data_IF_361075420451
#
_entry.id   IF_361075420451
#
_cell.length_a   1.000
_cell.length_b   1.000
_cell.length_c   1.000
_cell.angle_alpha   90.00
_cell.angle_beta   90.00
_cell.angle_gamma   90.00
#
_symmetry.space_group_name_H-M   'P 1'
#
loop_
_entity.id
_entity.type
_entity.pdbx_description
1 polymer ?
#
# COMPACT_ATOMS: atom_id res chain seq x y z
N UNK A 1 57.47 12.43 -45.77
CA UNK A 1 57.02 12.78 -44.69
C UNK A 1 55.57 11.97 -44.79
N UNK A 2 55.52 11.94 -43.75
CA UNK A 2 54.06 11.42 -43.33
C UNK A 2 53.51 9.97 -43.84
N UNK A 3 53.15 9.15 -43.67
CA UNK A 3 52.61 7.54 -42.95
C UNK A 3 52.82 7.19 -41.45
N UNK A 4 53.12 7.61 -40.47
CA UNK A 4 53.28 6.84 -39.06
C UNK A 4 52.69 7.21 -38.53
N UNK A 5 51.47 7.90 -38.38
CA UNK A 5 50.65 9.19 -37.04
C UNK A 5 49.58 8.30 -37.17
N UNK A 6 49.05 7.64 -37.81
CA UNK A 6 47.69 6.81 -38.11
C UNK A 6 47.23 5.61 -37.48
N UNK A 7 47.79 4.73 -36.78
CA UNK A 7 48.29 3.27 -36.49
C UNK A 7 48.18 3.50 -34.66
N UNK A 8 48.60 4.36 -34.20
CA UNK A 8 47.99 4.93 -32.37
C UNK A 8 47.46 4.95 -31.80
N UNK A 9 46.62 5.80 -32.88
CA UNK A 9 45.21 6.41 -32.42
C UNK A 9 44.42 5.45 -32.43
N UNK A 10 44.04 4.44 -33.09
CA UNK A 10 43.00 3.50 -33.18
C UNK A 10 43.12 2.54 -32.09
N UNK A 11 44.32 2.04 -31.94
CA UNK A 11 44.04 1.16 -30.67
C UNK A 11 43.70 1.46 -29.14
N UNK A 12 44.33 3.05 -29.60
CA UNK A 12 43.57 3.82 -27.48
C UNK A 12 42.13 4.00 -27.74
N UNK A 13 42.03 4.62 -28.85
CA UNK A 13 40.53 3.90 -29.02
C UNK A 13 39.23 2.75 -28.60
N UNK A 14 40.29 1.52 -29.83
CA UNK A 14 39.67 0.35 -29.00
C UNK A 14 39.85 -0.17 -27.54
N UNK A 15 40.92 -0.03 -27.35
CA UNK A 15 41.84 0.03 -25.87
C UNK A 15 40.59 0.88 -24.95
N UNK A 16 40.13 1.84 -25.24
CA UNK A 16 39.23 2.54 -24.06
C UNK A 16 37.84 2.09 -24.14
N UNK A 17 37.10 1.81 -25.54
CA UNK A 17 36.02 1.16 -25.76
C UNK A 17 35.97 -0.15 -24.95
N UNK A 18 36.97 -0.80 -25.34
CA UNK A 18 36.77 -2.18 -24.49
C UNK A 18 37.10 -2.24 -23.42
N UNK A 19 37.70 -1.32 -22.44
CA UNK A 19 37.58 -1.38 -20.82
C UNK A 19 36.79 -0.56 -21.05
N UNK A 20 36.03 0.16 -21.10
CA UNK A 20 34.18 0.91 -20.59
C UNK A 20 33.24 -0.49 -20.95
N UNK A 21 33.16 -1.15 -22.19
CA UNK A 21 32.51 -2.47 -22.09
C UNK A 21 32.49 -3.03 -20.67
N UNK A 22 34.02 -3.76 -20.16
CA UNK A 22 33.97 -4.51 -19.61
C UNK A 22 33.57 -3.71 -18.35
N UNK A 23 33.77 -2.55 -18.08
CA UNK A 23 33.56 -1.80 -16.69
C UNK A 23 31.68 -1.72 -16.34
N UNK A 24 31.24 -1.90 -17.80
CA UNK A 24 29.72 -1.64 -17.95
C UNK A 24 29.32 -2.93 -17.63
N UNK A 25 29.73 -4.07 -18.75
CA UNK A 25 29.33 -5.62 -18.34
C UNK A 25 29.82 -5.79 -16.80
N UNK A 26 31.02 -5.29 -16.03
CA UNK A 26 31.24 -5.68 -14.67
C UNK A 26 30.52 -4.85 -13.69
N UNK A 27 29.74 -4.04 -14.22
CA UNK A 27 28.60 -2.67 -13.15
C UNK A 27 27.43 -3.57 -13.34
N UNK A 28 27.29 -3.95 -14.52
CA UNK A 28 25.68 -4.34 -15.06
C UNK A 28 25.58 -5.95 -14.08
N UNK A 29 26.60 -6.43 -13.80
CA UNK A 29 27.00 -7.81 -13.85
C UNK A 29 26.64 -7.57 -12.03
N UNK A 30 27.64 -6.85 -11.25
CA UNK A 30 27.02 -6.32 -10.11
C UNK A 30 26.07 -5.65 -9.76
N UNK A 31 25.20 -4.94 -10.56
CA UNK A 31 23.44 -4.32 -10.25
C UNK A 31 23.12 -6.10 -10.67
N UNK A 32 23.01 -7.27 -11.49
CA UNK A 32 22.63 -7.79 -11.41
C UNK A 32 22.76 -8.92 -9.98
N UNK A 33 24.22 -8.91 -9.46
CA UNK A 33 24.28 -9.79 -8.56
C UNK A 33 23.94 -8.74 -6.94
N UNK A 34 23.91 -7.75 -6.87
CA UNK A 34 23.34 -6.96 -6.16
C UNK A 34 22.09 -6.34 -6.01
N UNK A 35 20.83 -6.56 -7.00
CA UNK A 35 19.59 -6.73 -7.49
C UNK A 35 18.82 -8.09 -7.10
N UNK A 36 19.82 -9.35 -7.52
CA UNK A 36 19.90 -10.31 -7.13
C UNK A 36 20.33 -10.60 -5.75
N UNK A 37 19.97 -9.50 -4.97
CA UNK A 37 19.65 -10.65 -3.84
C UNK A 37 18.57 -11.46 -3.93
N UNK A 38 18.44 -12.74 -3.92
CA UNK A 38 17.53 -13.77 -3.65
C UNK A 38 16.66 -12.92 -2.54
N UNK A 39 15.11 -12.40 -2.86
CA UNK A 39 14.42 -12.11 -1.71
C UNK A 39 14.89 -12.94 -0.93
N UNK A 40 14.77 -12.36 0.72
CA UNK A 40 14.73 -13.27 1.69
C UNK A 40 14.00 -14.19 1.57
N UNK A 41 14.20 -15.05 1.53
CA UNK A 41 13.20 -16.61 1.67
C UNK A 41 12.02 -16.58 2.99
N UNK A 42 11.56 -15.18 2.34
CA UNK A 42 10.43 -15.34 3.96
C UNK A 42 9.10 -16.48 3.23
N UNK A 43 9.03 -16.78 4.31
CA UNK A 43 7.91 -18.32 4.58
C UNK A 43 6.59 -17.71 3.47
N UNK A 44 6.86 -17.66 2.30
CA UNK A 44 5.97 -17.71 1.65
C UNK A 44 4.98 -18.21 1.77
N UNK A 45 3.73 -17.80 2.20
CA UNK A 45 2.48 -18.54 2.53
C UNK A 45 1.73 -19.13 1.18
N UNK A 46 2.36 -19.88 0.78
CA UNK A 46 1.44 -20.62 -0.60
C UNK A 46 0.13 -21.41 -0.77
N UNK A 47 0.09 -21.31 0.72
CA UNK A 47 -1.27 -22.22 1.18
C UNK A 47 -2.24 -21.13 2.61
N UNK A 48 -3.05 -20.72 2.55
CA UNK A 48 -3.64 -19.82 2.59
C UNK A 48 -4.72 -19.91 3.96
N UNK A 49 -4.63 -21.31 4.01
CA UNK A 49 -4.89 -22.30 5.57
C UNK A 49 -4.16 -22.03 6.44
N UNK A 50 -3.05 -21.14 6.61
CA UNK A 50 -2.48 -20.70 7.69
C UNK A 50 -2.31 -19.06 8.07
N UNK A 51 -3.37 -18.37 7.52
CA UNK A 51 -3.57 -17.38 8.06
C UNK A 51 -4.46 -16.90 9.37
N UNK A 52 -4.49 -18.28 9.83
CA UNK A 52 -4.92 -18.45 11.48
C UNK A 52 -3.33 -19.47 12.24
N UNK A 53 -2.40 -19.27 11.57
CA UNK A 53 -1.23 -19.96 12.30
C UNK A 53 -0.24 -19.17 11.94
N UNK A 54 -0.40 -17.97 12.39
CA UNK A 54 1.05 -16.89 12.27
C UNK A 54 1.98 -17.58 13.63
N UNK A 55 3.05 -18.56 13.37
CA UNK A 55 4.00 -18.70 14.22
C UNK A 55 4.27 -17.57 15.23
N UNK A 56 4.35 -18.10 16.02
CA UNK A 56 4.99 -17.46 17.29
C UNK A 56 6.08 -16.12 17.26
N UNK A 57 6.80 -16.23 16.39
CA UNK A 57 8.18 -15.71 16.07
C UNK A 57 8.32 -15.20 14.65
N UNK A 58 7.22 -15.06 13.73
CA UNK A 58 7.14 -14.47 12.42
C UNK A 58 6.80 -12.77 12.53
N UNK A 59 7.92 -12.55 12.34
CA UNK A 59 8.24 -10.67 12.42
C UNK A 59 7.79 -10.20 10.43
N UNK A 60 7.73 -10.87 9.75
CA UNK A 60 6.95 -10.14 8.57
C UNK A 60 6.12 -11.34 7.77
N UNK A 61 4.84 -11.06 7.70
CA UNK A 61 4.10 -11.77 7.30
C UNK A 61 3.88 -11.58 5.84
N UNK A 62 4.08 -12.42 4.73
CA UNK A 62 4.47 -12.08 3.86
C UNK A 62 3.65 -13.12 2.29
N UNK A 63 2.69 -12.70 1.65
CA UNK A 63 1.59 -13.33 0.73
C UNK A 63 2.27 -12.82 -0.66
N UNK A 64 2.80 -14.08 -1.28
CA UNK A 64 2.59 -13.85 -2.70
C UNK A 64 2.19 -13.80 -3.94
N UNK A 65 2.32 -13.17 -4.95
CA UNK A 65 1.38 -13.01 -6.04
C UNK A 65 0.26 -13.72 -6.14
N UNK A 66 -0.86 -13.51 -6.71
CA UNK A 66 -2.06 -14.74 -7.17
C UNK A 66 -2.12 -15.49 -5.88
N UNK A 67 -1.95 -15.15 -4.83
CA UNK A 67 -1.87 -16.31 -3.57
C UNK A 67 -3.54 -16.07 -2.66
N UNK A 68 -4.09 -17.19 -2.13
CA UNK A 68 -5.59 -17.07 -1.38
C UNK A 68 -6.33 -16.40 -2.01
N UNK A 69 -6.29 -16.90 -3.37
CA UNK A 69 -7.70 -17.04 -4.04
C UNK A 69 -8.82 -18.32 -4.01
N UNK A 70 -9.07 -18.56 -3.11
CA UNK A 70 -10.03 -19.98 -2.40
C UNK A 70 -11.41 -19.36 -2.20
N UNK A 71 -12.26 -19.41 -2.68
CA UNK A 71 -13.71 -19.14 -2.06
C UNK A 71 -14.33 -19.55 -1.20
N UNK A 72 -13.35 -20.35 -0.31
CA UNK A 72 -14.01 -20.82 1.12
C UNK A 72 -13.08 -20.04 2.31
N UNK A 73 -12.40 -19.07 1.70
CA UNK A 73 -11.62 -17.84 2.79
C UNK A 73 -12.36 -16.83 2.51
N UNK A 74 -13.13 -16.55 2.84
CA UNK A 74 -14.29 -15.13 3.07
C UNK A 74 -13.48 -14.32 3.85
N UNK A 75 -12.51 -14.17 5.41
CA UNK A 75 -11.84 -13.34 5.60
C UNK A 75 -10.39 -13.63 6.00
N UNK A 76 -9.64 -12.25 6.34
CA UNK A 76 -8.12 -12.14 6.27
C UNK A 76 -8.41 -11.24 8.20
N UNK A 77 -7.77 -12.04 9.42
CA UNK A 77 -8.24 -11.53 10.37
C UNK A 77 -6.58 -11.89 11.27
N UNK A 78 -5.75 -10.68 11.98
CA UNK A 78 -4.70 -11.12 12.15
C UNK A 78 -5.02 -9.84 13.98
N UNK A 79 -5.00 -10.83 14.64
CA UNK A 79 -5.63 -10.52 16.11
C UNK A 79 -4.59 -11.08 17.09
N UNK A 80 -4.65 -10.31 18.36
CA UNK A 80 -3.92 -9.80 19.11
C UNK A 80 -2.43 -10.86 18.95
N UNK A 81 -1.32 -10.16 18.34
CA UNK A 81 -0.20 -10.86 17.72
C UNK A 81 0.64 -9.83 17.91
N UNK A 82 1.88 -9.69 18.59
CA UNK A 82 2.36 -9.38 19.55
C UNK A 82 4.01 -9.28 18.58
N UNK A 83 4.44 -10.00 17.61
CA UNK A 83 5.30 -10.11 16.91
C UNK A 83 5.97 -9.39 15.80
N UNK A 84 4.43 -9.15 14.87
CA UNK A 84 4.52 -8.83 13.29
C UNK A 84 5.00 -7.48 12.72
N UNK A 85 6.14 -6.82 12.65
CA UNK A 85 6.79 -6.21 12.04
C UNK A 85 6.00 -5.73 10.96
N UNK A 86 5.64 -6.41 9.76
CA UNK A 86 5.38 -5.86 8.58
C UNK A 86 4.24 -7.15 7.62
N UNK A 87 3.44 -6.46 7.34
CA UNK A 87 2.78 -7.19 6.77
C UNK A 87 2.80 -6.95 4.86
N UNK A 88 3.05 -7.30 4.42
CA UNK A 88 2.92 -7.55 2.99
C UNK A 88 2.45 -8.64 2.04
N UNK A 89 1.59 -7.91 1.47
CA UNK A 89 0.34 -9.18 -0.09
C UNK A 89 0.83 -8.19 -1.16
N UNK A 90 1.27 -9.49 -1.69
CA UNK A 90 1.74 -9.27 -3.89
C UNK A 90 0.29 -8.86 -4.28
N UNK A 91 0.21 -8.64 -5.66
CA UNK A 91 -1.04 -8.40 -6.07
C UNK A 91 -1.60 -9.83 -6.46
N UNK A 92 -3.37 -9.18 -6.71
CA UNK A 92 -4.02 -10.70 -7.26
C UNK A 92 -4.17 -11.49 -5.80
N UNK A 93 -4.19 -11.60 -5.14
CA UNK A 93 -4.71 -11.91 -3.80
C UNK A 93 -5.51 -11.83 -2.94
N UNK A 94 -6.29 -12.80 -2.40
CA UNK A 94 -7.05 -12.85 -1.69
C UNK A 94 -8.80 -12.34 -2.20
N UNK A 95 -8.75 -12.80 -3.52
CA UNK A 95 -9.96 -12.25 -4.18
C UNK A 95 -11.73 -12.50 -3.71
N UNK A 96 -11.55 -13.44 -2.74
CA UNK A 96 -12.68 -14.28 -2.25
C UNK A 96 -12.95 -13.08 -0.58
N UNK A 97 -11.96 -12.81 -0.33
CA UNK A 97 -11.91 -12.40 1.20
C UNK A 97 -12.59 -10.82 1.52
N UNK A 98 -13.77 -10.86 2.05
CA UNK A 98 -15.16 -9.69 2.30
C UNK A 98 -14.52 -8.70 3.91
N UNK A 99 -13.90 -9.72 4.49
CA UNK A 99 -13.41 -9.18 5.63
C UNK A 99 -11.77 -8.67 6.05
N UNK A 100 -11.32 -7.62 6.10
CA UNK A 100 -10.14 -7.82 6.26
C UNK A 100 -10.07 -6.73 7.96
N UNK A 101 -9.51 -7.42 8.93
CA UNK A 101 -9.20 -6.98 10.29
C UNK A 101 -7.95 -7.50 10.62
N UNK A 102 -7.62 -6.08 11.11
CA UNK A 102 -6.26 -6.28 11.64
C UNK A 102 -6.95 -5.30 13.08
N UNK A 103 -6.13 -6.29 14.29
CA UNK A 103 -6.54 -5.63 15.54
C UNK A 103 -5.06 -5.93 16.48
N UNK A 104 -5.17 -5.18 17.32
CA UNK A 104 -3.98 -5.25 18.75
C UNK A 104 -2.79 -6.00 18.28
N UNK A 105 -1.99 -4.97 17.31
CA UNK A 105 -0.98 -5.69 16.46
C UNK A 105 0.51 -4.30 16.88
N UNK A 106 1.11 -4.39 17.90
CA UNK A 106 1.60 -3.43 18.42
C UNK A 106 3.35 -3.33 18.39
N UNK A 107 3.52 -4.21 17.70
CA UNK A 107 4.68 -3.96 16.61
C UNK A 107 5.04 -3.56 15.33
N UNK A 108 3.33 -3.82 15.02
CA UNK A 108 3.12 -3.64 13.19
C UNK A 108 3.39 -2.21 12.64
N UNK A 109 4.53 -1.79 11.91
CA UNK A 109 5.25 -0.54 11.74
C UNK A 109 4.65 -0.46 10.07
N UNK A 110 4.09 -1.65 9.20
CA UNK A 110 4.17 -1.36 7.78
C UNK A 110 2.99 -2.14 7.46
N UNK A 111 2.25 -1.66 6.33
CA UNK A 111 1.28 -2.28 5.86
C UNK A 111 1.18 -2.04 4.16
N UNK A 112 1.86 -3.02 3.59
CA UNK A 112 1.92 -2.80 1.52
C UNK A 112 1.15 -4.04 1.76
N UNK A 113 -0.17 -3.48 0.21
CA UNK A 113 -0.73 -4.94 0.05
C UNK A 113 -0.97 -3.98 -1.47
N UNK A 114 -0.36 -4.82 -2.48
CA UNK A 114 -0.38 -4.66 -3.68
C UNK A 114 -1.93 -4.86 -4.63
N UNK A 115 -1.73 -4.49 -5.83
CA UNK A 115 -2.65 -4.27 -6.71
C UNK A 115 -3.71 -5.41 -7.26
N UNK A 116 -5.44 -5.43 -7.09
CA UNK A 116 -6.05 -6.03 -7.14
C UNK A 116 -6.20 -7.05 -6.33
N UNK A 117 -5.79 -6.70 -5.31
CA UNK A 117 -5.90 -7.04 -3.87
C UNK A 117 -7.29 -7.17 -2.95
N UNK A 118 -7.64 -8.60 -2.78
CA UNK A 118 -9.21 -8.21 -1.71
C UNK A 118 -10.11 -7.65 -2.65
N UNK A 119 -9.98 -7.67 -3.80
CA UNK A 119 -11.44 -7.18 -4.76
C UNK A 119 -12.70 -6.99 -4.05
N UNK A 120 -12.88 -8.65 -3.45
CA UNK A 120 -14.30 -9.02 -3.82
C UNK A 120 -15.13 -9.25 -4.92
N UNK A 121 -16.19 -9.87 -4.68
CA UNK A 121 -16.80 -10.96 -6.24
C UNK A 121 -17.75 -9.75 -6.78
N UNK A 122 -18.12 -9.16 -5.74
CA UNK A 122 -19.54 -8.50 -5.89
C UNK A 122 -20.02 -7.19 -4.89
N UNK A 123 -20.42 -6.16 -5.79
CA UNK A 123 -21.05 -4.68 -4.45
C UNK A 123 -22.22 -4.90 -3.84
N UNK A 124 -21.89 -5.74 -2.48
CA UNK A 124 -23.03 -6.06 -1.47
C UNK A 124 -22.68 -5.38 -0.36
N UNK A 125 -23.25 -4.85 0.54
CA UNK A 125 -23.42 -4.55 1.79
C UNK A 125 -22.25 -5.75 3.13
N UNK A 126 -21.07 -4.99 3.26
CA UNK A 126 -21.18 -6.36 4.55
C UNK A 126 -19.72 -6.29 4.20
N UNK A 127 -18.84 -5.58 3.00
CA UNK A 127 -17.16 -5.58 3.05
C UNK A 127 -16.58 -4.93 3.56
N UNK A 128 -16.35 -5.21 5.22
CA UNK A 128 -15.27 -4.99 6.09
C UNK A 128 -13.72 -4.64 6.07
N UNK A 129 -13.12 -3.37 6.15
CA UNK A 129 -12.27 -2.72 6.35
C UNK A 129 -11.95 -2.35 7.59
N UNK A 130 -10.97 -2.57 8.11
CA UNK A 130 -10.62 -2.04 9.82
C UNK A 130 -8.95 -2.60 10.40
N UNK A 131 -8.46 -1.07 10.84
CA UNK A 131 -7.60 -1.45 11.59
C UNK A 131 -7.25 -0.85 12.62
N UNK A 132 -7.36 -1.78 13.57
CA UNK A 132 -7.23 -1.17 14.99
C UNK A 132 -6.17 -1.59 16.00
N UNK A 133 -5.21 -0.34 16.63
CA UNK A 133 -4.63 -0.96 17.99
C UNK A 133 -3.31 -1.29 17.60
N UNK A 134 -2.75 -0.75 16.44
CA UNK A 134 -1.42 -1.02 15.89
C UNK A 134 -0.71 -0.10 16.58
N UNK A 135 0.00 0.34 17.08
CA UNK A 135 0.54 1.43 18.15
C UNK A 135 1.95 1.98 17.39
N UNK A 136 2.31 0.91 16.87
CA UNK A 136 3.91 1.30 16.03
C UNK A 136 3.21 1.53 14.74
N UNK A 137 2.19 1.35 13.95
CA UNK A 137 1.89 0.99 12.60
C UNK A 137 2.43 3.11 12.52
N UNK A 138 3.25 2.89 11.65
CA UNK A 138 3.27 4.65 10.50
C UNK A 138 3.48 4.49 9.21
N UNK A 139 3.00 3.90 8.02
CA UNK A 139 2.45 3.72 7.12
C UNK A 139 1.33 2.15 6.29
N UNK A 140 0.61 2.70 5.50
CA UNK A 140 -0.25 2.09 4.99
C UNK A 140 -0.26 2.51 3.60
N UNK A 141 0.40 1.03 3.02
CA UNK A 141 0.20 1.23 1.16
C UNK A 141 -0.82 0.46 0.77
N UNK A 142 -1.81 0.86 -0.14
CA UNK A 142 -2.73 0.01 -1.01
C UNK A 142 -2.60 0.09 -2.34
N UNK A 143 -2.15 -0.64 -3.14
CA UNK A 143 -2.24 -1.06 -4.47
C UNK A 143 -3.71 -0.51 -5.09
N UNK A 144 -3.28 -0.39 -6.64
CA UNK A 144 -4.70 -0.27 -7.87
C UNK A 144 -5.74 -1.71 -7.32
N UNK A 145 -6.73 -0.88 -7.55
CA UNK A 145 -8.13 -1.26 -7.64
C UNK A 145 -8.42 -2.43 -6.47
N UNK A 146 -7.27 -2.81 -5.41
CA UNK A 146 -7.72 -3.39 -3.81
C UNK A 146 -8.57 -3.05 -3.13
N UNK A 147 -9.32 -4.09 -2.10
CA UNK A 147 -10.96 -3.22 -1.60
C UNK A 147 -11.75 -3.03 -2.64
N UNK A 148 -11.42 -2.97 -3.97
CA UNK A 148 -12.88 -2.34 -4.62
C UNK A 148 -14.24 -2.53 -4.21
N UNK A 149 -14.26 -3.66 -3.73
CA UNK A 149 -16.00 -3.89 -3.84
C UNK A 149 -16.30 -3.34 -1.74
N UNK A 150 -15.31 -3.32 -1.60
CA UNK A 150 -15.65 -2.65 0.20
C UNK A 150 -16.28 -1.74 0.11
N UNK A 151 -17.44 -1.76 0.85
CA UNK A 151 -18.57 -0.81 0.79
C UNK A 151 -18.83 -0.26 2.62
N UNK A 152 -18.09 -0.83 3.41
CA UNK A 152 -18.46 -0.78 5.25
C UNK A 152 -17.52 0.14 5.74
N UNK A 153 -17.70 1.29 6.29
CA UNK A 153 -17.14 2.21 6.87
C UNK A 153 -15.44 2.40 6.34
N UNK A 154 -14.42 2.97 6.55
CA UNK A 154 -13.41 2.85 6.13
C UNK A 154 -12.52 3.38 6.98
N UNK A 155 -11.87 2.32 8.59
CA UNK A 155 -11.73 2.34 9.94
C UNK A 155 -10.28 2.17 9.89
N UNK A 156 -9.53 3.07 10.04
CA UNK A 156 -8.40 3.38 11.11
C UNK A 156 -8.27 4.03 12.20
N UNK A 157 -7.99 3.28 13.43
CA UNK A 157 -8.54 3.92 14.81
C UNK A 157 -7.29 3.09 15.97
N UNK A 158 -6.94 4.29 17.03
CA UNK A 158 -5.92 3.66 17.84
C UNK A 158 -4.35 3.55 17.26
N UNK A 159 -4.16 4.21 16.48
CA UNK A 159 -2.94 3.70 15.38
C UNK A 159 -2.17 5.36 15.71
N UNK A 160 -1.63 5.81 16.90
CA UNK A 160 -1.29 6.90 16.90
C UNK A 160 0.40 6.96 16.16
N UNK A 161 1.21 6.28 15.92
CA UNK A 161 2.23 6.43 14.96
C UNK A 161 1.57 6.59 13.52
N UNK A 162 0.61 6.00 13.25
CA UNK A 162 0.17 6.54 12.01
C UNK A 162 1.08 7.78 10.97
N UNK A 163 2.09 7.71 10.11
CA UNK A 163 2.32 8.93 9.73
C UNK A 163 1.51 9.67 8.18
N UNK A 164 1.51 7.72 7.76
CA UNK A 164 1.21 7.78 6.00
C UNK A 164 0.30 7.26 5.95
N UNK A 165 -1.07 7.23 4.91
CA UNK A 165 -1.89 6.34 3.97
C UNK A 165 -1.95 6.96 3.28
N UNK A 166 -1.53 5.65 1.69
CA UNK A 166 -1.77 5.83 0.69
C UNK A 166 -2.16 4.92 -0.37
N UNK A 167 -3.23 5.50 -1.33
CA UNK A 167 -4.14 4.49 -1.97
C UNK A 167 -3.99 4.66 -3.55
N UNK A 168 -3.53 4.12 -3.91
CA UNK A 168 -3.29 4.10 -5.92
C UNK A 168 -4.16 4.19 -6.22
N UNK A 169 -5.55 4.07 -6.15
CA UNK A 169 -6.47 4.01 -6.72
C UNK A 169 -7.98 3.34 -7.24
N UNK A 170 -8.86 3.64 -7.82
CA UNK A 170 -10.13 2.24 -7.74
C UNK A 170 -9.78 1.43 -6.64
N UNK A 171 -9.64 2.30 -5.15
CA UNK A 171 -9.83 1.97 -3.99
C UNK A 171 -11.26 1.96 -3.01
N UNK A 172 -11.93 1.21 -2.64
CA UNK A 172 -12.96 1.49 -1.91
C UNK A 172 -14.45 1.67 -2.95
N UNK A 173 -15.22 1.32 -2.39
CA UNK A 173 -17.25 1.94 -2.90
C UNK A 173 -18.07 2.01 -1.50
N UNK A 174 -16.90 2.99 -0.93
CA UNK A 174 -17.86 3.27 0.71
C UNK A 174 -19.09 4.12 0.75
N UNK A 175 -20.29 4.03 1.36
CA UNK A 175 -20.97 5.33 1.69
C UNK A 175 -20.21 6.71 2.93
N UNK A 176 -18.94 5.62 3.48
CA UNK A 176 -18.66 7.04 4.78
C UNK A 176 -16.89 6.72 5.35
N UNK A 177 -16.49 7.63 5.09
CA UNK A 177 -14.65 7.85 5.03
C UNK A 177 -14.85 8.88 5.94
N UNK A 178 -14.74 8.76 7.42
CA UNK A 178 -14.60 9.55 8.90
C UNK A 178 -13.78 9.94 9.36
N UNK A 179 -12.65 10.68 9.19
CA UNK A 179 -10.96 11.04 10.59
C UNK A 179 -11.28 11.98 11.33
N UNK A 180 -11.34 11.70 12.48
CA UNK A 180 -11.39 12.87 13.12
C UNK A 180 -10.55 12.49 15.13
N UNK A 181 -10.48 13.35 15.55
CA UNK A 181 -9.93 13.29 16.83
C UNK A 181 -9.90 11.83 17.45
N UNK A 182 -11.08 11.63 17.44
CA UNK A 182 -11.78 10.17 18.37
C UNK A 182 -11.10 8.71 17.69
N UNK A 183 -10.50 8.83 16.57
CA UNK A 183 -9.24 7.75 15.93
C UNK A 183 -8.15 7.49 16.57
N UNK A 184 -7.76 8.92 17.21
CA UNK A 184 -6.45 8.70 17.38
C UNK A 184 -5.23 8.40 17.23
N UNK A 185 -5.54 9.27 15.70
CA UNK A 185 -4.57 9.06 14.67
C UNK A 185 -3.28 10.30 14.57
N UNK A 186 -2.78 10.59 16.03
CA UNK A 186 -1.94 12.08 16.65
C UNK A 186 -0.95 12.50 15.05
N UNK A 187 -0.42 11.38 14.32
CA UNK A 187 0.83 11.59 13.41
C UNK A 187 0.44 11.75 12.31
N UNK A 188 -0.87 11.18 11.92
CA UNK A 188 -1.23 11.38 10.53
C UNK A 188 -0.31 12.52 10.12
N UNK A 189 0.45 12.62 8.64
CA UNK A 189 0.80 13.75 8.28
C UNK A 189 0.19 13.85 6.70
N UNK A 190 0.42 12.77 5.81
CA UNK A 190 0.23 12.32 4.69
C UNK A 190 -1.27 11.24 4.84
N UNK A 191 -2.02 12.10 3.65
CA UNK A 191 -3.04 10.82 2.90
C UNK A 191 -3.06 11.59 1.63
N UNK A 192 -2.92 10.18 0.98
CA UNK A 192 -2.86 10.37 -0.47
C UNK A 192 -4.04 8.98 -1.27
N UNK A 193 -5.56 9.68 -1.89
CA UNK A 193 -6.56 8.93 -2.66
C UNK A 193 -6.43 9.17 -4.04
N UNK A 194 -5.72 8.18 -4.59
CA UNK A 194 -5.53 7.55 -6.06
C UNK A 194 -6.89 8.05 -6.75
N UNK A 195 -7.07 7.76 -7.79
CA UNK A 195 -8.45 8.25 -8.76
C UNK A 195 -9.22 7.03 -8.78
N UNK A 196 -10.63 7.71 -8.82
CA UNK A 196 -11.64 6.86 -8.56
C UNK A 196 -11.58 5.91 -7.79
N UNK A 197 -11.47 6.60 -6.76
CA UNK A 197 -11.38 5.88 -5.26
C UNK A 197 -12.67 6.57 -4.29
N UNK A 198 -13.15 5.57 -3.30
CA UNK A 198 -14.57 6.02 -2.77
C UNK A 198 -15.88 6.64 -3.29
N UNK A 199 -15.86 5.52 -4.91
CA UNK A 199 -17.01 5.69 -5.66
C UNK A 199 -18.52 5.51 -4.34
N UNK A 200 -19.35 6.23 -4.72
CA UNK A 200 -20.40 6.48 -4.05
C UNK A 200 -20.33 6.93 -2.57
N UNK A 201 -19.57 7.41 -2.54
CA UNK A 201 -19.13 8.03 -1.00
C UNK A 201 -20.02 9.39 -0.66
N UNK A 202 -20.87 8.58 0.69
CA UNK A 202 -22.40 9.78 1.31
C UNK A 202 -21.45 10.83 2.19
N UNK A 203 -20.68 10.30 2.79
CA UNK A 203 -19.80 11.08 3.60
C UNK A 203 -18.45 10.94 4.09
N UNK A 204 -17.73 12.27 3.47
CA UNK A 204 -16.14 12.04 4.04
C UNK A 204 -15.99 13.58 4.38
N UNK A 205 -16.04 13.49 5.46
CA UNK A 205 -15.36 14.13 6.62
C UNK A 205 -13.68 14.11 7.39
N UNK A 206 -12.61 15.14 7.29
CA UNK A 206 -11.64 14.67 7.99
C UNK A 206 -11.30 16.37 8.97
N UNK A 207 -11.57 15.81 10.08
CA UNK A 207 -11.96 16.95 11.35
C UNK A 207 -10.94 16.90 12.50
N UNK A 208 -10.39 18.28 12.96
CA UNK A 208 -9.42 17.83 13.86
C UNK A 208 -8.00 16.80 14.08
N UNK A 209 -7.59 16.91 12.66
CA UNK A 209 -6.09 16.28 12.73
C UNK A 209 -4.99 16.91 12.80
N UNK A 210 -4.53 17.25 14.05
CA UNK A 210 -3.61 18.21 14.13
C UNK A 210 -2.43 18.09 13.36
N UNK A 211 -1.60 16.89 12.55
CA UNK A 211 -0.74 17.00 12.28
C UNK A 211 -1.27 16.31 10.62
N UNK A 212 -1.65 16.56 9.91
CA UNK A 212 -2.12 15.95 8.81
C UNK A 212 -1.57 17.81 7.94
N UNK A 213 -1.10 17.58 7.45
CA UNK A 213 -0.42 18.60 6.28
C UNK A 213 -0.48 18.16 4.73
N UNK A 214 -0.54 17.29 4.34
CA UNK A 214 -0.79 16.86 3.24
C UNK A 214 -2.24 15.85 2.95
N UNK A 215 -3.15 16.71 1.89
CA UNK A 215 -4.38 15.65 1.37
C UNK A 215 -3.69 15.66 -0.15
N UNK A 216 -4.42 14.29 -1.05
CA UNK A 216 -4.28 14.46 -2.29
C UNK A 216 -5.15 13.30 -2.51
N UNK A 217 -6.67 13.94 -3.32
CA UNK A 217 -7.60 13.63 -3.64
C UNK A 217 -7.16 13.33 -5.51
N UNK A 218 -7.40 12.19 -6.04
CA UNK A 218 -6.63 12.00 -7.56
C UNK A 218 -8.37 11.85 -8.14
N UNK A 219 -8.39 12.60 -9.53
CA UNK A 219 -9.30 12.43 -10.32
C UNK A 219 -10.68 11.86 -10.21
N UNK A 220 -11.96 12.02 -10.35
CA UNK A 220 -13.17 10.99 -10.26
C UNK A 220 -13.32 10.39 -8.80
N UNK A 221 -12.57 11.03 -8.22
CA UNK A 221 -12.61 10.11 -6.55
C UNK A 221 -14.10 10.75 -5.94
N UNK A 222 -15.00 10.12 -5.02
CA UNK A 222 -15.78 10.33 -4.74
C UNK A 222 -16.88 11.13 -5.19
N UNK A 223 -16.99 10.62 -6.87
CA UNK A 223 -18.02 10.53 -7.44
C UNK A 223 -19.41 9.49 -7.82
N UNK A 224 -20.44 9.56 -7.92
CA UNK A 224 -21.53 8.74 -7.42
C UNK A 224 -22.30 9.04 -6.35
N UNK A 225 -21.91 10.03 -5.86
CA UNK A 225 -22.89 10.14 -4.39
C UNK A 225 -23.96 10.47 -4.73
N UNK A 226 -25.31 10.36 -3.82
CA UNK A 226 -26.99 11.00 -4.12
C UNK A 226 -26.83 12.23 -3.51
N UNK A 227 -26.59 13.02 -4.12
CA UNK A 227 -26.33 14.58 -3.73
C UNK A 227 -27.49 15.25 -2.39
N UNK A 228 -28.42 14.63 -2.03
CA UNK A 228 -29.36 15.62 -0.90
C UNK A 228 -29.43 14.68 0.53
N UNK A 229 -28.28 14.12 0.40
CA UNK A 229 -27.43 13.54 2.17
C UNK A 229 -26.42 13.31 2.16
N UNK A 230 -25.27 14.06 1.03
CA UNK A 230 -23.85 13.86 1.07
C UNK A 230 -23.13 15.12 2.86
N UNK A 231 -22.43 14.81 2.73
CA UNK A 231 -21.58 15.40 4.08
C UNK A 231 -19.86 15.46 3.30
N UNK A 232 -19.57 16.42 2.61
CA UNK A 232 -17.95 16.64 2.30
C UNK A 232 -17.04 17.73 3.15
N UNK A 233 -16.53 17.47 3.61
CA UNK A 233 -15.96 18.15 4.61
C UNK A 233 -14.20 18.26 5.12
N UNK A 234 -13.70 19.60 4.98
CA UNK A 234 -12.16 19.27 5.80
C UNK A 234 -12.01 20.38 6.72
N UNK A 235 -12.18 19.67 7.91
CA UNK A 235 -12.03 20.79 8.99
C UNK A 235 -10.65 21.08 9.67
N UNK A 236 -10.39 21.91 10.35
CA UNK A 236 -9.46 22.08 11.64
C UNK A 236 -7.77 21.11 11.40
N UNK A 237 -7.53 21.48 10.18
CA UNK A 237 -6.63 21.05 10.12
C UNK A 237 -5.70 21.51 9.71
N UNK A 238 -3.67 21.58 9.59
CA UNK A 238 -3.22 22.39 9.46
C UNK A 238 -2.12 21.92 7.93
N UNK A 239 -3.31 22.19 7.11
CA UNK A 239 -3.19 21.69 5.54
C UNK A 239 -2.01 22.97 4.55
N UNK A 240 -1.21 22.95 4.86
CA UNK A 240 -0.29 23.76 3.86
C UNK A 240 -0.05 23.29 2.60
N UNK A 241 -0.65 22.46 1.92
CA UNK A 241 -0.62 21.35 1.03
C UNK A 241 -1.96 20.70 0.64
N UNK A 242 -3.14 20.94 -0.05
CA UNK A 242 -4.12 20.47 -0.05
C UNK A 242 -4.12 20.49 -1.60
N UNK A 243 -4.03 19.02 -2.96
CA UNK A 243 -4.23 19.33 -4.17
C UNK A 243 -5.25 18.02 -4.60
N UNK A 244 -6.18 18.96 -5.31
CA UNK A 244 -6.76 17.96 -5.47
C UNK A 244 -6.35 17.86 -7.20
N UNK A 245 -6.43 16.65 -7.93
CA UNK A 245 -6.04 16.26 -9.25
C UNK A 245 -7.27 16.45 -9.61
N UNK A 246 -6.96 16.97 -10.98
CA UNK A 246 -8.31 17.17 -11.87
C UNK A 246 -8.12 16.67 -13.40
#
# INVERSE_FOLDING_TARGET
MDSIEEKSINKKYCLRESISLCIVCTLLSIIFVYHWRPLPSFPVAEYCYDVPRIKNNTEVFYVGKDACNTMNQTSFAIQNYFGLVSLQIESNSFQFVNSFVLNTLPKLKEIQIGDNSFEGLSSQSGYRFSISKCTELSSVSIGRKSFSQYSDEFEIRECPSLERIVLQGFNFQLPRLVLDESLHLTKLSVFEIGPSSFWNTEQFEINSLPNLQSITIGDESFNGAIQDHSSFQIANCPLPYATVQS
#
